data_IF_312901713760
#
_entry.id   IF_312901713760
#
_cell.length_a   1.000
_cell.length_b   1.000
_cell.length_c   1.000
_cell.angle_alpha   90.00
_cell.angle_beta   90.00
_cell.angle_gamma   90.00
#
_symmetry.space_group_name_H-M   'P 1'
#
loop_
_entity.id
_entity.type
_entity.pdbx_description
1 polymer ?
#
# COMPACT_ATOMS: atom_id res chain seq x y z
N UNK A 1 5.74 18.56 -8.60
CA UNK A 1 7.09 18.72 -9.65
C UNK A 1 7.70 20.25 -9.69
N UNK A 2 6.86 21.07 -9.16
CA UNK A 2 6.97 23.06 -9.44
C UNK A 2 7.51 23.12 -8.64
N UNK A 3 7.90 22.76 -7.20
CA UNK A 3 8.43 22.62 -5.53
C UNK A 3 10.10 23.00 -5.67
N UNK A 4 10.14 21.64 -6.33
CA UNK A 4 11.75 21.01 -6.37
C UNK A 4 12.46 22.12 -7.84
N UNK A 5 11.91 22.23 -8.85
CA UNK A 5 12.45 22.72 -9.91
C UNK A 5 12.47 24.14 -10.11
N UNK A 6 12.08 24.55 -9.04
CA UNK A 6 12.14 26.22 -8.26
C UNK A 6 13.84 26.36 -7.46
N UNK A 7 13.84 25.31 -7.14
CA UNK A 7 15.38 25.41 -5.81
C UNK A 7 16.44 25.52 -6.64
N UNK A 8 17.08 24.61 -7.89
CA UNK A 8 17.73 24.50 -8.42
C UNK A 8 18.31 24.92 -9.45
N UNK A 9 19.47 25.72 -10.14
CA UNK A 9 20.37 25.65 -11.81
C UNK A 9 19.77 24.96 -12.79
N UNK A 10 19.39 24.87 -13.85
CA UNK A 10 19.01 24.44 -15.17
C UNK A 10 19.37 23.79 -15.51
N UNK A 11 20.58 23.12 -15.07
CA UNK A 11 22.02 21.87 -15.16
C UNK A 11 21.41 20.84 -14.41
N UNK A 12 20.68 20.57 -13.53
CA UNK A 12 20.60 19.49 -12.40
C UNK A 12 19.03 18.80 -12.57
N UNK A 13 18.42 19.87 -12.90
CA UNK A 13 16.60 19.04 -13.28
C UNK A 13 16.94 17.73 -13.38
N UNK A 14 17.46 16.59 -14.24
CA UNK A 14 17.87 15.29 -14.44
C UNK A 14 17.84 14.66 -13.16
N UNK A 15 18.87 14.94 -12.11
CA UNK A 15 19.06 14.51 -11.16
C UNK A 15 18.29 14.50 -10.21
N UNK A 16 17.76 15.99 -10.36
CA UNK A 16 16.08 16.03 -9.47
C UNK A 16 14.91 14.94 -9.69
N UNK A 17 14.72 14.97 -11.09
CA UNK A 17 13.74 14.09 -11.37
C UNK A 17 14.24 12.71 -11.54
N UNK A 18 14.96 12.20 -11.24
CA UNK A 18 15.56 11.16 -11.24
C UNK A 18 15.55 10.74 -9.91
N UNK A 19 16.24 11.16 -9.02
CA UNK A 19 16.12 11.07 -7.58
C UNK A 19 14.22 11.38 -7.31
N UNK A 20 13.74 11.33 -7.19
CA UNK A 20 12.15 11.28 -7.01
C UNK A 20 10.95 9.77 -8.05
N UNK A 21 11.77 10.31 -8.68
CA UNK A 21 11.70 8.89 -9.48
C UNK A 21 12.11 7.58 -9.03
N UNK A 22 13.22 7.76 -8.39
CA UNK A 22 13.98 6.54 -7.63
C UNK A 22 13.14 6.06 -6.88
N UNK A 23 12.99 7.16 -5.64
CA UNK A 23 12.30 6.89 -4.27
C UNK A 23 10.86 6.57 -4.70
N UNK A 24 9.37 7.09 -5.52
CA UNK A 24 8.65 6.15 -5.88
C UNK A 24 8.76 5.08 -6.43
N UNK A 25 10.30 4.43 -7.51
CA UNK A 25 10.34 3.43 -7.53
C UNK A 25 10.76 2.70 -6.30
N UNK A 26 11.53 2.66 -5.88
CA UNK A 26 11.72 2.13 -4.19
C UNK A 26 10.46 2.14 -3.41
N UNK A 27 9.66 3.17 -3.00
CA UNK A 27 8.37 2.69 -2.26
C UNK A 27 7.49 2.49 -2.76
N UNK A 28 7.31 2.65 -4.04
CA UNK A 28 6.35 1.57 -4.90
C UNK A 28 6.43 -0.22 -4.41
N UNK A 29 8.00 -0.58 -4.63
CA UNK A 29 8.18 -1.69 -4.23
C UNK A 29 8.36 -2.54 -3.11
N UNK A 30 8.62 -1.28 -1.81
CA UNK A 30 8.26 -1.41 -0.44
C UNK A 30 7.12 -1.22 -0.38
N UNK A 31 6.19 -0.79 -0.67
CA UNK A 31 4.88 -0.43 -0.85
C UNK A 31 3.96 -2.22 -1.11
N UNK A 32 4.16 -2.71 -2.27
CA UNK A 32 3.03 -3.62 -2.49
C UNK A 32 3.95 -5.10 -1.46
N UNK A 33 5.09 -5.24 -1.43
CA UNK A 33 5.93 -6.46 -0.52
C UNK A 33 4.96 -5.93 1.22
N UNK A 34 5.04 -5.02 1.81
CA UNK A 34 4.20 -5.05 3.03
C UNK A 34 2.59 -5.09 3.09
N UNK A 35 2.05 -4.72 1.81
CA UNK A 35 0.63 -5.20 1.44
C UNK A 35 0.31 -6.30 1.48
N UNK A 36 1.37 -6.90 1.12
CA UNK A 36 1.27 -8.09 0.66
C UNK A 36 1.48 -9.00 1.74
N UNK A 37 2.46 -8.60 2.48
CA UNK A 37 2.34 -9.12 3.67
C UNK A 37 1.45 -8.96 5.12
N UNK A 38 1.02 -8.28 4.86
CA UNK A 38 0.15 -7.98 6.06
C UNK A 38 -0.93 -7.98 5.69
N UNK A 39 -1.79 -8.53 4.27
CA UNK A 39 -2.84 -9.00 4.27
C UNK A 39 -2.80 -10.39 4.26
N UNK A 40 -1.84 -11.10 3.37
CA UNK A 40 -1.58 -12.44 3.81
C UNK A 40 -1.50 -13.14 5.51
N UNK A 41 -0.93 -11.99 5.97
CA UNK A 41 -0.99 -12.29 7.66
C UNK A 41 -2.38 -12.37 8.66
N UNK A 42 -2.69 -11.19 7.87
CA UNK A 42 -4.30 -11.12 8.84
C UNK A 42 -5.25 -11.84 8.08
N UNK A 43 -4.91 -12.29 6.61
CA UNK A 43 -6.07 -13.44 6.21
C UNK A 43 -5.80 -14.87 6.97
N UNK A 44 -4.49 -15.04 6.87
CA UNK A 44 -4.00 -16.92 7.36
C UNK A 44 -4.47 -16.37 9.01
N UNK A 45 -4.36 -15.16 9.47
CA UNK A 45 -4.60 -15.41 11.13
C UNK A 45 -6.41 -15.44 11.30
N UNK A 46 -6.83 -14.79 10.33
CA UNK A 46 -8.92 -14.72 10.48
C UNK A 46 -9.04 -16.00 10.00
N UNK A 47 -8.81 -16.96 9.04
CA UNK A 47 -8.82 -18.22 8.49
C UNK A 47 -8.56 -19.21 9.55
N UNK A 48 -7.40 -19.18 10.32
CA UNK A 48 -7.39 -20.05 11.62
C UNK A 48 -8.53 -19.47 12.70
N UNK A 49 -9.20 -18.45 12.61
CA UNK A 49 -9.69 -18.29 13.65
C UNK A 49 -11.27 -18.81 13.78
N UNK A 50 -11.32 -18.72 12.59
CA UNK A 50 -13.00 -18.67 12.00
C UNK A 50 -13.09 -20.28 11.38
N UNK A 51 -12.10 -20.68 10.45
CA UNK A 51 -12.35 -22.23 10.27
C UNK A 51 -12.43 -23.15 10.94
N UNK A 52 -13.25 -24.10 10.96
CA UNK A 52 -12.70 -25.42 12.15
C UNK A 52 -11.66 -25.99 11.24
N UNK A 53 -10.91 -26.36 12.32
CA UNK A 53 -9.69 -27.44 11.67
C UNK A 53 -9.95 -28.67 10.95
N UNK A 54 -8.99 -28.24 10.19
CA UNK A 54 -9.18 -29.70 8.64
C UNK A 54 -10.31 -29.06 7.86
N UNK A 55 -10.85 -27.59 7.65
CA UNK A 55 -11.44 -27.18 6.29
C UNK A 55 -10.47 -26.98 5.53
N UNK A 56 -10.29 -27.55 4.02
CA UNK A 56 -9.89 -27.46 2.82
C UNK A 56 -10.37 -26.23 2.23
N UNK A 57 -9.34 -25.29 2.14
CA UNK A 57 -9.44 -24.35 1.46
C UNK A 57 -8.91 -24.08 0.18
N UNK A 58 -9.49 -23.43 -0.77
CA UNK A 58 -8.94 -22.92 -2.10
C UNK A 58 -7.70 -23.00 -2.32
N UNK A 59 -6.39 -23.62 -2.96
CA UNK A 59 -5.68 -23.47 -3.53
C UNK A 59 -5.68 -21.90 -4.44
N UNK A 60 -6.18 -21.83 -4.76
CA UNK A 60 -6.68 -20.14 -5.90
C UNK A 60 -7.94 -19.62 -5.62
N UNK A 61 -6.94 -18.58 -5.54
CA UNK A 61 -7.88 -17.28 -5.11
C UNK A 61 -8.77 -16.72 -6.24
N UNK A 62 -10.01 -17.84 -6.83
CA UNK A 62 -10.86 -17.74 -8.19
C UNK A 62 -12.57 -17.61 -7.45
N UNK A 63 -13.45 -16.66 -7.68
CA UNK A 63 -14.89 -16.79 -7.37
C UNK A 63 -15.46 -18.16 -7.64
N UNK A 64 -14.82 -18.93 -8.38
CA UNK A 64 -15.40 -20.03 -8.89
C UNK A 64 -14.93 -21.40 -7.62
N UNK A 65 -13.79 -21.63 -7.24
CA UNK A 65 -13.34 -22.48 -6.16
C UNK A 65 -14.25 -22.14 -5.09
N UNK A 66 -14.47 -20.75 -4.52
CA UNK A 66 -14.70 -20.28 -3.28
C UNK A 66 -16.53 -20.69 -3.54
N UNK A 67 -16.88 -20.59 -4.33
CA UNK A 67 -18.32 -21.14 -4.70
C UNK A 67 -18.84 -22.76 -4.32
N UNK A 68 -17.94 -23.40 -4.62
CA UNK A 68 -17.84 -24.96 -4.53
C UNK A 68 -17.68 -25.03 -3.23
N UNK A 69 -17.43 -24.20 -1.96
CA UNK A 69 -16.89 -24.48 -0.68
C UNK A 69 -18.62 -24.82 -0.22
N UNK A 70 -18.54 -25.52 1.36
CA UNK A 70 -19.26 -25.68 1.97
C UNK A 70 -19.94 -24.08 2.23
N UNK A 71 -21.42 -24.07 2.10
CA UNK A 71 -21.98 -22.41 2.55
C UNK A 71 -21.49 -21.92 3.66
N UNK A 72 -21.20 -22.42 5.04
CA UNK A 72 -20.41 -22.17 6.36
C UNK A 72 -19.60 -21.75 5.83
N UNK A 73 -18.20 -22.42 5.41
CA UNK A 73 -16.56 -22.03 4.91
C UNK A 73 -16.71 -20.98 4.32
N UNK A 74 -17.60 -20.50 3.21
CA UNK A 74 -17.87 -19.64 2.12
C UNK A 74 -18.11 -18.32 2.86
N UNK A 75 -18.70 -18.08 3.74
CA UNK A 75 -19.30 -17.09 4.73
C UNK A 75 -18.17 -16.71 5.13
N UNK A 76 -17.31 -17.75 6.22
CA UNK A 76 -15.94 -17.42 6.79
C UNK A 76 -15.04 -17.11 6.13
N UNK A 77 -15.01 -17.77 5.09
CA UNK A 77 -13.88 -17.36 4.25
C UNK A 77 -13.73 -15.93 3.38
N UNK A 78 -15.41 -15.46 2.72
CA UNK A 78 -15.26 -14.21 2.87
C UNK A 78 -14.79 -13.49 4.03
N UNK A 79 -15.60 -13.54 5.15
CA UNK A 79 -15.52 -12.28 6.40
C UNK A 79 -13.66 -12.06 6.29
N UNK A 80 -12.81 -13.27 6.71
CA UNK A 80 -11.58 -13.56 6.72
C UNK A 80 -10.76 -12.43 5.63
N UNK A 81 -11.62 -12.42 4.58
CA UNK A 81 -11.00 -12.16 3.26
C UNK A 81 -11.28 -10.84 3.14
N UNK A 82 -12.42 -10.04 3.67
CA UNK A 82 -12.88 -8.99 3.91
C UNK A 82 -12.45 -8.49 4.95
N UNK A 83 -11.76 -8.86 5.70
CA UNK A 83 -10.79 -8.49 6.99
C UNK A 83 -9.41 -8.17 6.85
N UNK A 84 -9.10 -8.73 6.18
CA UNK A 84 -7.45 -8.91 5.03
C UNK A 84 -7.78 -7.49 4.60
N UNK A 85 -7.89 -7.28 3.56
CA UNK A 85 -8.69 -5.69 2.88
C UNK A 85 -8.73 -5.27 3.49
N UNK A 86 -9.56 -4.61 4.75
CA UNK A 86 -9.72 -3.99 5.68
C UNK A 86 -8.78 -3.54 6.72
N UNK A 87 -7.45 -4.38 6.84
CA UNK A 87 -6.85 -3.73 7.43
C UNK A 87 -5.41 -3.62 6.58
N UNK A 88 -5.41 -4.12 5.00
CA UNK A 88 -4.59 -3.77 4.15
C UNK A 88 -4.75 -2.12 4.04
N UNK A 89 -5.92 -1.36 3.75
CA UNK A 89 -6.10 -0.12 3.75
C UNK A 89 -6.75 0.37 5.16
N UNK A 90 -6.39 0.07 5.81
CA UNK A 90 -6.13 0.67 7.14
C UNK A 90 -4.50 1.40 7.72
N UNK A 91 -4.06 0.42 6.96
CA UNK A 91 -2.13 0.41 7.05
C UNK A 91 -1.66 1.54 6.09
N UNK A 92 -2.90 0.86 4.89
CA UNK A 92 -2.55 2.70 3.62
C UNK A 92 -3.16 3.45 4.45
N UNK A 93 -3.93 4.12 5.27
CA UNK A 93 -4.35 5.29 5.35
C UNK A 93 -3.12 5.66 6.53
N UNK A 94 -3.16 4.86 7.75
CA UNK A 94 -1.54 5.15 8.69
C UNK A 94 -0.28 6.02 7.77
N UNK A 95 0.33 5.22 6.48
CA UNK A 95 1.28 5.61 5.89
C UNK A 95 0.65 6.65 5.09
N UNK A 96 -0.23 7.06 4.55
CA UNK A 96 -0.93 8.35 3.79
C UNK A 96 -0.90 9.56 5.23
N UNK A 97 -1.34 9.20 6.26
CA UNK A 97 -1.44 9.88 7.43
C UNK A 97 0.28 10.39 7.32
N UNK A 98 1.13 9.64 7.97
CA UNK A 98 2.23 9.92 8.21
C UNK A 98 2.88 10.56 7.16
N UNK A 99 2.83 10.13 5.50
CA UNK A 99 3.10 11.14 4.56
C UNK A 99 2.86 12.53 4.57
N UNK A 100 1.23 12.45 4.76
CA UNK A 100 0.44 14.15 5.27
C UNK A 100 1.78 14.45 6.05
N UNK A 101 1.86 14.09 7.66
CA UNK A 101 2.60 14.88 8.64
C UNK A 101 3.55 15.32 8.21
N UNK A 102 4.42 14.39 7.57
CA UNK A 102 5.39 14.54 6.98
C UNK A 102 6.04 15.46 5.86
N UNK A 103 4.64 15.82 5.34
CA UNK A 103 4.96 17.06 4.30
C UNK A 103 4.59 18.41 4.95
N UNK A 104 3.76 18.43 6.01
CA UNK A 104 4.06 19.47 6.40
C UNK A 104 5.36 19.91 7.26
N UNK A 105 6.22 18.99 7.50
CA UNK A 105 7.49 19.54 8.38
C UNK A 105 8.47 19.61 6.41
N UNK A 106 8.34 19.64 5.76
CA UNK A 106 8.79 20.01 4.55
C UNK A 106 8.85 21.81 4.79
N UNK A 107 10.16 21.83 4.44
CA UNK A 107 10.57 23.89 4.34
C UNK A 107 10.22 23.88 3.51
N UNK A 108 9.30 24.73 3.07
CA UNK A 108 9.07 25.94 1.65
C UNK A 108 10.29 26.46 1.66
N UNK A 109 10.97 25.76 0.44
CA UNK A 109 12.08 26.40 -0.04
C UNK A 109 11.80 27.75 -1.16
N UNK A 110 11.72 29.12 -0.78
CA UNK A 110 11.58 30.18 -1.52
C UNK A 110 11.74 29.87 -3.18
N UNK A 111 10.99 30.13 -3.79
CA UNK A 111 10.94 30.23 -5.28
C UNK A 111 12.22 31.40 -5.63
N UNK A 112 12.80 31.29 -6.00
CA UNK A 112 13.77 32.32 -6.70
C UNK A 112 13.45 32.68 -7.93
N UNK A 113 12.82 34.39 -7.29
CA UNK A 113 12.35 34.83 -8.70
C UNK A 113 12.88 35.33 -9.81
N UNK A 114 12.61 35.18 -10.97
CA UNK A 114 13.14 35.40 -12.09
C UNK A 114 13.34 36.73 -11.99
N UNK A 115 14.78 36.84 -11.81
CA UNK A 115 15.02 39.08 -12.02
C UNK A 115 14.87 39.32 -13.49
N UNK A 116 14.03 40.15 -13.44
CA UNK A 116 13.39 41.22 -14.65
C UNK A 116 14.58 41.53 -15.91
#
# INVERSE_FOLDING_TARGET
MLAVQNAMPAQMYGVATSGVTLFRSIGGSIGVALFGAVFTHVLQNNLQRLLPEGAELPRALNPEAVQNLPTAIRLDYLDAFGAAIHAAFLMAACIMAVAFVLSWLLKEVPLKKAAR
#
